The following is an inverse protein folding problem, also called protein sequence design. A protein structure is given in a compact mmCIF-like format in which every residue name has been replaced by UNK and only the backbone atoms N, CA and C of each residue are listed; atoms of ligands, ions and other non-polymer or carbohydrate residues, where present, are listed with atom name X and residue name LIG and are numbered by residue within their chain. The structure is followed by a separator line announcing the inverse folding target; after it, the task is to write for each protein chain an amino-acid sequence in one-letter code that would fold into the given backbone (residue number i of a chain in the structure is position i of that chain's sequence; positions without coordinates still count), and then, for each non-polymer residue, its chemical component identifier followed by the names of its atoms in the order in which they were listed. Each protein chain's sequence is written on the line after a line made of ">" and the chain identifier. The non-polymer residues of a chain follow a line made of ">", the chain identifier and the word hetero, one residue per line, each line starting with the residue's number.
data_IF_894677289964
#
_entry.id   IF_894677289964
#
_cell.length_a   1.000
_cell.length_b   1.000
_cell.length_c   1.000
_cell.angle_alpha   90.00
_cell.angle_beta   90.00
_cell.angle_gamma   90.00
#
_symmetry.space_group_name_H-M   'P 1'
#
loop_
_entity.id
_entity.type
_entity.pdbx_description
1 polymer ?
#
# COMPACT_ATOMS: atom_id res chain seq x y z
N UNK A 1 -5.74 10.75 -2.69
CA UNK A 1 -6.50 10.88 -2.11
C UNK A 1 -6.82 12.30 -1.77
N UNK A 2 -8.54 12.96 -2.92
CA UNK A 2 -8.27 13.81 -2.93
C UNK A 2 -7.81 14.88 -3.85
N UNK A 3 -6.42 14.55 -4.87
CA UNK A 3 -5.94 15.10 -5.37
C UNK A 3 -6.29 13.95 -7.20
N UNK A 4 -7.38 13.63 -6.76
CA UNK A 4 -7.66 12.63 -8.34
C UNK A 4 -7.63 13.50 -9.47
N UNK A 5 -7.92 14.73 -9.90
CA UNK A 5 -8.11 15.84 -10.87
C UNK A 5 -6.64 15.74 -11.35
N UNK A 6 -5.97 16.53 -9.90
CA UNK A 6 -4.45 17.23 -10.31
C UNK A 6 -3.20 15.86 -10.69
N UNK A 7 -3.35 14.72 -10.30
CA UNK A 7 -3.02 13.48 -11.00
C UNK A 7 -3.67 12.88 -11.96
N UNK A 8 -4.75 12.95 -12.11
CA UNK A 8 -5.38 12.63 -13.60
C UNK A 8 -4.57 13.75 -14.63
N UNK A 9 -4.46 15.10 -14.52
CA UNK A 9 -4.21 16.36 -15.40
C UNK A 9 -2.29 15.95 -15.38
N UNK A 10 -1.48 15.59 -14.50
CA UNK A 10 -0.35 15.39 -14.54
C UNK A 10 0.48 14.09 -15.56
N UNK A 11 -0.95 12.92 -15.21
CA UNK A 11 -0.41 11.95 -15.78
C UNK A 11 -0.75 11.82 -17.20
N UNK A 12 -1.65 12.56 -17.71
CA UNK A 12 -2.10 12.86 -18.79
C UNK A 12 -1.06 14.26 -19.87
N UNK A 13 -0.48 14.99 -19.13
CA UNK A 13 0.50 15.45 -19.32
C UNK A 13 1.73 14.97 -19.86
N UNK A 14 2.55 14.08 -18.58
CA UNK A 14 3.51 13.56 -18.46
C UNK A 14 3.96 11.76 -18.41
N UNK A 15 2.55 11.05 -18.71
CA UNK A 15 2.25 9.77 -18.17
C UNK A 15 2.99 9.04 -19.99
N UNK A 16 3.14 9.94 -21.08
CA UNK A 16 3.67 9.16 -22.19
C UNK A 16 4.91 8.99 -22.25
N UNK A 17 5.55 9.37 -21.03
CA UNK A 17 7.17 9.52 -20.58
C UNK A 17 7.75 8.88 -19.42
N UNK A 18 6.38 7.88 -19.23
CA UNK A 18 6.52 7.13 -18.08
C UNK A 18 6.93 5.63 -18.83
N UNK A 19 8.03 4.82 -18.23
CA UNK A 19 8.13 3.52 -18.63
C UNK A 19 7.50 2.55 -17.52
N UNK A 20 7.24 3.06 -16.35
CA UNK A 20 6.80 2.46 -15.69
C UNK A 20 6.07 2.87 -14.60
N UNK A 21 5.03 2.56 -13.65
CA UNK A 21 4.48 3.65 -12.54
C UNK A 21 3.72 3.33 -11.19
N UNK A 22 3.59 3.41 -9.88
CA UNK A 22 3.20 2.71 -9.04
C UNK A 22 2.21 3.33 -8.07
N UNK A 23 0.49 3.62 -8.16
CA UNK A 23 -0.55 3.66 -7.28
C UNK A 23 -0.07 3.48 -5.68
N UNK A 24 -0.02 4.70 -4.88
CA UNK A 24 0.64 4.27 -3.18
C UNK A 24 -0.30 4.86 -2.67
N UNK A 25 -0.80 4.68 -1.24
CA UNK A 25 -1.32 5.34 -0.47
C UNK A 25 -0.91 5.29 0.33
N UNK A 26 -0.84 6.79 0.96
CA UNK A 26 -0.12 7.22 2.50
C UNK A 26 -1.29 8.04 3.36
N UNK A 27 -2.05 8.62 2.72
CA UNK A 27 -2.85 9.18 3.80
C UNK A 27 -4.05 9.06 3.36
N UNK A 28 -4.94 9.25 4.79
CA UNK A 28 -6.21 8.37 5.34
C UNK A 28 -6.85 10.22 4.91
N UNK A 29 -8.44 9.85 4.91
CA UNK A 29 -9.37 11.03 5.18
C UNK A 29 -10.42 10.58 6.47
N UNK A 30 -9.61 11.49 7.18
CA UNK A 30 -10.94 11.34 8.58
C UNK A 30 -11.65 12.73 9.09
N UNK A 31 -13.07 12.75 8.58
CA UNK A 31 -13.62 14.24 8.51
C UNK A 31 -13.54 14.64 7.03
N UNK A 32 -12.90 15.90 7.79
CA UNK A 32 -12.22 17.40 6.21
C UNK A 32 -11.00 17.00 6.52
N UNK A 33 -9.94 16.45 7.20
CA UNK A 33 -8.73 16.53 7.37
C UNK A 33 -7.80 15.04 6.89
N UNK A 34 -6.81 15.36 6.25
CA UNK A 34 -5.68 14.43 5.51
C UNK A 34 -4.40 13.77 6.98
N UNK A 35 -4.40 12.84 7.07
CA UNK A 35 -3.37 12.22 8.02
C UNK A 35 -2.56 11.33 7.33
N UNK A 36 -1.26 11.55 7.25
CA UNK A 36 -0.03 10.91 7.00
C UNK A 36 -0.12 9.69 8.00
N UNK A 37 -0.67 8.28 8.02
CA UNK A 37 -0.53 6.82 8.58
C UNK A 37 0.58 6.38 8.44
N UNK A 38 1.70 6.67 7.78
CA UNK A 38 3.31 6.16 8.08
C UNK A 38 4.45 7.53 8.27
N UNK A 39 4.04 8.47 8.57
CA UNK A 39 4.39 9.42 8.99
C UNK A 39 5.17 9.17 10.00
N UNK A 40 5.09 8.85 11.30
CA UNK A 40 5.39 8.47 12.90
C UNK A 40 4.45 7.28 13.39
N UNK A 41 5.17 7.05 13.92
CA UNK A 41 4.69 5.90 15.23
C UNK A 41 3.17 6.79 15.75
N UNK A 42 3.55 8.21 16.44
CA UNK A 42 2.97 9.13 17.38
C UNK A 42 1.92 9.86 16.52
N UNK A 43 2.08 9.41 14.88
CA UNK A 43 0.80 10.18 14.19
C UNK A 43 -0.10 8.80 13.92
N UNK A 44 0.47 7.65 14.00
CA UNK A 44 -0.47 6.57 13.93
C UNK A 44 -1.38 6.12 14.72
N UNK A 45 -0.47 6.54 16.12
CA UNK A 45 -1.33 6.37 17.46
C UNK A 45 -2.42 7.17 17.58
N UNK A 46 -2.61 8.38 16.81
CA UNK A 46 -3.55 9.52 17.24
C UNK A 46 -4.75 9.09 16.07
N UNK A 47 -4.13 8.99 14.75
CA UNK A 47 -5.27 7.72 14.00
C UNK A 47 -5.83 7.11 14.64
N UNK A 48 -5.22 6.19 15.52
CA UNK A 48 -6.04 4.83 16.50
C UNK A 48 -7.20 5.52 17.08
N UNK A 49 -6.83 6.75 18.10
CA UNK A 49 -7.38 7.23 18.91
C UNK A 49 -8.66 8.15 18.26
N UNK A 50 -8.80 8.53 17.16
CA UNK A 50 -9.51 9.54 16.43
C UNK A 50 -10.58 8.02 15.64
N UNK A 51 -10.29 7.15 15.17
CA UNK A 51 -10.58 6.01 14.68
C UNK A 51 -11.53 4.83 15.76
N UNK A 52 -10.69 5.55 16.86
CA UNK A 52 -11.08 4.45 18.32
C UNK A 52 -10.82 2.60 18.05
N UNK A 53 -10.13 2.48 16.95
CA UNK A 53 -9.35 0.99 17.02
C UNK A 53 -8.16 0.95 16.00
N UNK A 54 -7.40 0.17 15.90
CA UNK A 54 -6.12 -0.34 14.90
C UNK A 54 -7.72 -1.03 14.06
N UNK A 55 -8.13 -1.73 14.18
CA UNK A 55 -9.15 -1.97 13.12
C UNK A 55 -9.71 -1.58 11.82
N UNK A 56 -10.50 -0.01 12.64
CA UNK A 56 -10.60 0.98 11.70
C UNK A 56 -9.94 1.47 11.29
N UNK A 57 -8.52 1.79 11.77
CA UNK A 57 -7.48 2.27 10.68
C UNK A 57 -7.27 0.96 9.12
N UNK A 58 -7.29 0.36 9.62
CA UNK A 58 -6.88 -0.92 8.38
C UNK A 58 -7.71 -0.82 7.44
N UNK A 59 -9.42 -0.60 7.80
CA UNK A 59 -10.42 -0.85 6.79
C UNK A 59 -10.75 0.70 6.16
N UNK A 60 -10.73 1.74 6.81
CA UNK A 60 -10.34 2.66 5.93
C UNK A 60 -9.18 2.98 5.42
N UNK A 61 -8.23 2.70 5.45
CA UNK A 61 -6.85 2.48 4.83
C UNK A 61 -7.01 1.36 3.52
N UNK A 62 -8.03 -0.32 3.74
CA UNK A 62 -8.23 -0.67 2.90
C UNK A 62 -9.10 0.09 1.83
N UNK A 63 -10.26 0.68 2.53
CA UNK A 63 -11.22 1.82 1.69
C UNK A 63 -10.57 2.74 0.56
N UNK A 64 -10.35 3.97 1.07
CA UNK A 64 -8.94 4.58 0.59
C UNK A 64 -8.43 3.84 -0.72
N UNK A 65 -7.41 2.59 -0.52
CA UNK A 65 -6.85 1.76 -1.76
C UNK A 65 -8.31 1.66 -2.85
N UNK A 66 -9.45 0.76 -2.25
CA UNK A 66 -10.69 0.82 -3.22
C UNK A 66 -11.22 1.69 -3.83
N UNK A 67 -11.16 3.06 -3.75
CA UNK A 67 -11.17 4.53 -3.94
C UNK A 67 -10.28 4.71 -5.11
N UNK A 68 -9.15 4.73 -4.91
CA UNK A 68 -8.09 5.03 -5.20
C UNK A 68 -7.80 4.19 -7.12
N UNK A 69 -8.23 2.74 -6.70
CA UNK A 69 -8.64 1.33 -7.63
C UNK A 69 -9.43 1.91 -8.70
N UNK A 70 -10.54 2.56 -8.11
CA UNK A 70 -11.94 2.74 -9.08
C UNK A 70 -11.80 4.47 -9.32
N UNK A 71 -11.03 5.26 -9.09
CA UNK A 71 -10.48 6.42 -9.71
C UNK A 71 -10.38 6.72 -11.19
N UNK A 72 -10.98 7.73 -11.81
CA UNK A 72 -10.81 7.86 -12.69
C UNK A 72 -9.30 8.62 -13.39
N UNK A 73 -7.76 8.00 -13.47
CA UNK A 73 -6.82 8.68 -13.18
C UNK A 73 -6.54 9.14 -15.29
N UNK A 74 -7.01 8.44 -16.10
CA UNK A 74 -7.01 8.51 -17.42
C UNK A 74 -5.91 7.28 -17.70
N UNK A 75 -5.62 7.66 -18.94
CA UNK A 75 -4.96 6.58 -20.07
C UNK A 75 -4.12 6.06 -19.61
N UNK A 76 -2.97 6.71 -18.58
CA UNK A 76 -1.89 6.34 -17.74
C UNK A 76 -1.98 5.84 -16.21
N UNK A 77 -3.29 5.86 -15.78
CA UNK A 77 -3.22 5.20 -14.54
C UNK A 77 -2.18 3.85 -14.68
N UNK A 78 -1.26 4.47 -13.01
CA UNK A 78 -0.80 2.98 -13.01
C UNK A 78 -1.34 1.70 -12.43
N UNK A 79 -0.94 0.85 -13.17
CA UNK A 79 -1.22 -0.77 -13.15
C UNK A 79 -0.95 -1.63 -11.90
N UNK A 80 0.20 -1.05 -11.45
CA UNK A 80 0.74 -1.69 -9.78
C UNK A 80 0.59 -0.69 -8.71
N UNK A 81 0.26 -1.60 -7.65
CA UNK A 81 -0.30 -1.50 -6.56
C UNK A 81 1.14 -1.10 -5.14
N UNK A 82 1.72 0.06 -4.97
CA UNK A 82 2.84 0.26 -4.17
C UNK A 82 2.48 -0.35 -2.44
N UNK A 83 2.92 -1.59 -2.32
CA UNK A 83 3.46 -1.26 -0.59
C UNK A 83 1.94 -1.51 0.15
N UNK A 84 0.86 -2.53 -0.55
CA UNK A 84 -0.39 -2.82 -0.25
C UNK A 84 -0.37 -2.84 1.59
N UNK A 85 -0.12 -3.18 2.09
CA UNK A 85 0.33 -3.13 3.39
C UNK A 85 0.40 -2.61 3.98
N UNK A 86 0.82 -1.22 3.57
CA UNK A 86 1.57 -0.44 4.33
C UNK A 86 1.11 0.12 6.22
N UNK A 87 -0.17 -0.08 6.21
CA UNK A 87 -0.53 -0.08 7.44
C UNK A 87 0.22 -0.83 8.75
N UNK A 88 0.84 -2.29 8.18
CA UNK A 88 1.66 -2.65 8.55
C UNK A 88 2.82 -2.62 9.52
N UNK A 89 2.75 -1.21 8.99
CA UNK A 89 4.59 -0.39 9.36
C UNK A 89 4.85 -0.41 10.62
N UNK A 90 3.53 -0.37 11.48
CA UNK A 90 3.91 -0.15 13.11
C UNK A 90 3.18 -1.24 13.90
N UNK A 91 2.76 -2.19 13.33
CA UNK A 91 2.50 -3.49 13.69
C UNK A 91 3.24 -4.25 15.16
N UNK A 92 4.14 -4.09 15.24
CA UNK A 92 4.89 -4.27 16.53
C UNK A 92 4.00 -3.62 18.07
N UNK A 93 4.13 -2.49 17.57
CA UNK A 93 3.25 -1.94 18.80
C UNK A 93 1.51 -1.83 18.82
N UNK A 94 1.47 -1.96 17.24
CA UNK A 94 -0.45 -1.59 17.09
C UNK A 94 -0.75 -3.24 16.14
N UNK A 95 -0.41 -3.85 17.39
CA UNK A 95 -1.35 -5.65 16.74
C UNK A 95 -2.28 -5.87 16.26
N UNK A 96 -2.76 -6.25 15.00
CA UNK A 96 -4.39 -6.47 14.91
C UNK A 96 -3.87 -7.61 14.19
N UNK A 97 -4.97 -8.83 14.20
CA UNK A 97 -4.83 -9.76 13.54
C UNK A 97 -5.87 -9.83 12.70
N UNK A 98 -5.65 -9.67 11.27
CA UNK A 98 -6.34 -9.36 10.21
C UNK A 98 -6.65 -10.54 9.20
N UNK A 99 -6.31 -11.41 9.52
CA UNK A 99 -6.67 -12.76 9.05
C UNK A 99 -7.92 -12.89 8.38
N UNK A 100 -9.12 -12.32 8.66
CA UNK A 100 -10.17 -12.62 8.94
C UNK A 100 -10.93 -11.29 8.07
N UNK A 101 -9.92 -9.98 7.68
CA UNK A 101 -10.41 -8.94 6.98
C UNK A 101 -11.54 -8.54 6.23
N UNK A 102 -12.41 -8.72 6.06
CA UNK A 102 -13.28 -8.40 5.08
C UNK A 102 -12.62 -7.37 3.70
N UNK A 103 -12.68 -6.61 3.77
CA UNK A 103 -11.67 -5.13 3.71
C UNK A 103 -10.82 -5.35 2.84
N UNK A 104 -10.08 -6.02 3.32
CA UNK A 104 -8.97 -6.46 2.41
C UNK A 104 -9.07 -7.89 1.58
N UNK A 105 -10.11 -8.56 1.77
CA UNK A 105 -10.20 -9.62 0.90
C UNK A 105 -11.04 -8.84 0.01
N UNK A 106 -11.87 -7.86 0.38
CA UNK A 106 -12.68 -7.44 -1.34
C UNK A 106 -11.56 -6.51 -2.35
N UNK A 107 -10.59 -5.93 -1.63
CA UNK A 107 -9.82 -5.09 -1.86
C UNK A 107 -9.20 -5.97 -2.87
N UNK A 108 -8.86 -6.88 -2.34
CA UNK A 108 -7.25 -8.22 -2.75
C UNK A 108 -8.21 -9.18 -4.49
N UNK A 109 -9.93 -8.90 -4.11
CA UNK A 109 -10.55 -9.33 -5.35
C UNK A 109 -10.57 -8.62 -6.47
N UNK A 110 -10.81 -6.98 -5.85
CA UNK A 110 -10.93 -6.36 -6.83
C UNK A 110 -9.31 -5.54 -7.83
N UNK A 111 -8.43 -6.16 -6.98
CA UNK A 111 -7.37 -5.82 -7.80
C UNK A 111 -7.43 -6.83 -9.04
N UNK A 112 -7.01 -8.37 -8.49
CA UNK A 112 -7.58 -9.52 -9.11
C UNK A 112 -8.48 -8.83 -10.13
N UNK A 113 -9.77 -8.72 -10.30
CA UNK A 113 -11.03 -8.56 -11.59
C UNK A 113 -10.29 -7.21 -12.42
N UNK A 114 -9.67 -6.03 -11.80
CA UNK A 114 -8.81 -5.44 -12.33
C UNK A 114 -7.92 -5.60 -12.76
N UNK A 115 -7.08 -6.55 -13.10
CA UNK A 115 -5.92 -6.84 -13.44
C UNK A 115 -4.85 -6.21 -13.29
N UNK A 116 -4.70 -5.60 -11.96
CA UNK A 116 -3.50 -4.81 -11.53
C UNK A 116 -2.68 -5.88 -10.90
N UNK A 117 -1.27 -5.57 -10.89
CA UNK A 117 0.03 -6.28 -10.33
C UNK A 117 0.10 -5.73 -9.05
N UNK A 118 0.80 -6.34 -8.02
CA UNK A 118 1.23 -5.98 -6.72
C UNK A 118 3.05 -5.61 -6.53
N UNK A 119 3.85 -4.90 -5.76
CA UNK A 119 4.49 -4.24 -5.60
C UNK A 119 4.62 -4.78 -4.38
N UNK A 120 5.85 -6.34 -4.38
CA UNK A 120 6.53 -7.03 -3.81
C UNK A 120 7.49 -6.07 -2.51
N UNK A 121 7.16 -5.26 -1.79
CA UNK A 121 7.84 -4.26 -1.31
C UNK A 121 8.19 -4.76 -0.10
N UNK A 122 9.51 -4.74 0.27
CA UNK A 122 10.50 -5.30 0.66
C UNK A 122 11.18 -4.13 1.74
N UNK A 123 10.54 -2.90 2.07
CA UNK A 123 10.97 -1.67 2.68
C UNK A 123 10.57 -2.30 4.07
N UNK A 124 9.40 -2.44 4.68
CA UNK A 124 9.11 -3.27 5.73
C UNK A 124 10.23 -3.98 6.76
N UNK A 125 10.77 -4.73 5.96
CA UNK A 125 11.90 -5.76 6.74
C UNK A 125 12.89 -4.97 7.42
N UNK A 126 13.20 -3.76 6.91
CA UNK A 126 14.14 -2.86 7.54
C UNK A 126 13.91 -1.39 8.32
N UNK A 127 12.45 -1.75 8.70
CA UNK A 127 11.85 -0.95 9.71
C UNK A 127 12.04 -1.19 11.07
N UNK A 128 12.55 -0.97 11.90
CA UNK A 128 12.15 -0.80 13.17
C UNK A 128 11.05 -1.45 13.72
N UNK A 129 10.04 -0.85 13.48
CA UNK A 129 8.65 -1.27 13.97
C UNK A 129 7.86 -2.27 13.43
N UNK A 130 8.09 -2.72 11.91
CA UNK A 130 7.54 -3.64 11.32
C UNK A 130 8.43 -5.26 11.22
N UNK A 131 9.34 -5.06 10.77
CA UNK A 131 10.13 -6.02 10.50
C UNK A 131 9.36 -6.94 9.45
N UNK A 132 8.49 -7.08 8.11
CA UNK A 132 7.71 -7.69 7.23
C UNK A 132 7.87 -7.08 6.18
N UNK A 133 7.74 -7.73 5.49
CA UNK A 133 7.20 -7.23 3.75
C UNK A 133 6.15 -6.99 3.97
N UNK A 134 5.94 -5.90 3.06
CA UNK A 134 4.05 -5.51 3.09
C UNK A 134 3.56 -6.55 2.10
N UNK A 135 3.81 -7.34 2.07
CA UNK A 135 3.17 -8.84 1.46
C UNK A 135 3.53 -10.22 2.32
N UNK A 136 2.79 -10.48 3.33
CA UNK A 136 3.10 -11.51 4.32
C UNK A 136 2.05 -11.64 4.98
N UNK A 137 1.57 -13.08 5.76
CA UNK A 137 0.53 -13.50 5.87
C UNK A 137 -0.53 -13.49 5.15
N UNK A 138 -1.94 -13.21 6.13
CA UNK A 138 -3.43 -13.54 5.11
C UNK A 138 -3.12 -12.76 4.05
N UNK A 139 -2.81 -11.80 3.54
CA UNK A 139 -2.27 -11.27 2.51
C UNK A 139 -1.69 -11.89 1.05
N UNK A 140 -0.40 -12.45 2.24
CA UNK A 140 -0.08 -13.71 0.86
C UNK A 140 -0.90 -14.77 0.41
N UNK A 141 -1.66 -15.28 1.18
CA UNK A 141 -2.79 -16.34 1.22
C UNK A 141 -3.33 -16.02 -0.39
N UNK A 142 -4.19 -14.62 0.18
CA UNK A 142 -5.07 -14.17 -0.70
C UNK A 142 -4.26 -14.02 -2.41
N UNK A 143 -3.28 -13.18 -2.32
CA UNK A 143 -2.47 -13.55 -3.56
C UNK A 143 -2.03 -14.66 -4.20
N UNK A 144 -1.83 -15.51 -3.85
CA UNK A 144 -1.43 -17.14 -4.12
C UNK A 144 -3.18 -17.49 -4.85
N UNK A 145 -3.96 -17.40 -3.92
CA UNK A 145 -5.34 -17.62 -4.36
C UNK A 145 -6.08 -17.11 -5.46
N UNK A 146 -5.77 -16.02 -5.63
CA UNK A 146 -5.98 -14.61 -6.26
C UNK A 146 -5.22 -14.88 -7.93
N UNK A 147 -3.94 -15.79 -7.67
CA UNK A 147 -2.82 -15.71 -8.62
C UNK A 147 -2.33 -14.05 -9.12
N UNK A 148 -2.20 -13.13 -8.42
CA UNK A 148 -1.91 -11.75 -9.12
C UNK A 148 -0.14 -11.85 -9.10
N UNK A 149 -0.11 -11.16 -10.06
CA UNK A 149 1.41 -10.96 -10.40
C UNK A 149 1.91 -9.99 -9.13
N UNK A 150 3.34 -10.67 -8.63
CA UNK A 150 3.55 -9.72 -7.53
C UNK A 150 5.47 -9.13 -8.89
N UNK A 151 5.66 -7.96 -7.94
CA UNK A 151 6.98 -7.49 -9.10
C UNK A 151 7.53 -6.94 -7.75
N UNK A 152 8.97 -7.19 -7.75
CA UNK A 152 9.54 -6.58 -6.30
C UNK A 152 10.44 -5.43 -6.65
N UNK A 153 10.30 -4.53 -4.98
CA UNK A 153 10.00 -3.32 -4.94
C UNK A 153 10.98 -2.91 -3.72
N UNK A 154 12.01 -2.08 -3.81
CA UNK A 154 12.85 -1.53 -2.75
C UNK A 154 12.40 -1.05 -2.04
N UNK A 155 11.56 -0.07 -2.50
CA UNK A 155 11.02 1.85 -2.34
C UNK A 155 11.90 2.27 -1.59
N UNK A 156 13.32 2.16 -1.72
CA UNK A 156 14.66 2.79 -1.87
C UNK A 156 14.24 4.56 -2.19
N UNK A 157 14.50 5.52 -1.12
CA UNK A 157 14.97 6.44 -1.49
C UNK A 157 15.92 7.65 -2.14
N UNK A 158 17.22 6.48 -2.05
CA UNK A 158 18.66 6.85 -1.75
C UNK A 158 19.34 5.40 -2.87
N UNK A 159 20.83 5.83 -3.61
CA UNK A 159 20.78 4.88 -4.44
C UNK A 159 21.93 3.79 -3.62
N UNK A 160 22.39 4.80 -2.55
CA UNK A 160 23.04 3.80 -1.39
C UNK A 160 21.92 2.42 -0.93
N UNK A 161 20.96 2.79 -1.14
CA UNK A 161 19.80 1.40 -0.32
C UNK A 161 19.22 0.42 -1.95
N UNK A 162 19.67 0.47 -2.87
CA UNK A 162 19.13 -0.21 -3.83
C UNK A 162 19.95 -1.62 -3.47
N UNK A 163 20.95 -1.75 -3.39
CA UNK A 163 21.73 -3.24 -3.49
C UNK A 163 21.14 -3.83 -2.20
N UNK A 164 19.82 -3.73 -1.91
CA UNK A 164 19.28 -4.29 -0.67
C UNK A 164 18.59 -5.62 -1.54
N UNK A 165 18.31 -5.75 -2.53
CA UNK A 165 17.96 -6.87 -3.22
C UNK A 165 18.87 -8.06 -2.99
N UNK A 166 19.67 -8.04 -3.12
CA UNK A 166 21.03 -8.66 -3.02
C UNK A 166 20.43 -9.94 -1.34
N UNK A 167 20.76 -8.97 -0.12
CA UNK A 167 20.15 -9.81 0.65
C UNK A 167 18.94 -10.66 0.40
N UNK A 168 17.96 -11.02 -0.58
CA UNK A 168 16.44 -11.36 -0.86
C UNK A 168 16.87 -12.25 -1.56
N UNK A 169 17.87 -12.31 -2.46
CA UNK A 169 17.73 -13.86 -3.49
C UNK A 169 18.11 -15.28 -2.53
N UNK A 170 17.93 -15.05 -1.56
CA UNK A 170 17.95 -15.83 -0.08
C UNK A 170 16.49 -16.32 0.25
N UNK A 171 15.57 -15.46 0.21
CA UNK A 171 14.25 -15.22 0.41
C UNK A 171 12.69 -16.09 -0.30
N UNK A 172 13.38 -15.82 -1.50
CA UNK A 172 12.54 -16.22 -2.76
C UNK A 172 12.86 -17.10 -3.20
#
# INVERSE_FOLDING_TARGET
>A
EGFEEEIKNNLNKYGEYLEDSILSVHMIKIEDKYYCMDFSCEEFEKIVNLLGSVESVYNLYYETLIKAINSDLGKYKPKRIGHLNLVRKYNKKFQYDYSNNKKLKELVKLISDRGYELDYNIAGLFKKDCGETYISGYLEELIKQYNIKLVLGSDSHSAKYIDKYEELNEHI
#
